data_IF_316466709155
#
_entry.id   IF_316466709155
#
_cell.length_a   1.000
_cell.length_b   1.000
_cell.length_c   1.000
_cell.angle_alpha   90.00
_cell.angle_beta   90.00
_cell.angle_gamma   90.00
#
_symmetry.space_group_name_H-M   'P 1'
#
loop_
_entity.id
_entity.type
_entity.pdbx_description
1 polymer ?
#
# COMPACT_ATOMS: atom_id res chain seq x y z
N UNK A 1 -2.01 -26.92 -2.88
CA UNK A 1 -2.69 -25.97 -2.19
C UNK A 1 -1.43 -25.44 -0.90
N UNK A 2 -0.94 -24.63 -0.97
CA UNK A 2 0.00 -23.68 0.27
C UNK A 2 -0.92 -23.69 1.35
N UNK A 3 -0.64 -24.32 2.16
CA UNK A 3 -1.14 -24.48 3.38
C UNK A 3 -0.93 -22.97 4.57
N UNK A 4 -1.80 -22.13 4.48
CA UNK A 4 -1.57 -21.22 5.77
C UNK A 4 -1.18 -21.63 6.86
N UNK A 5 -0.25 -21.46 7.66
CA UNK A 5 -0.92 -21.24 8.85
C UNK A 5 -1.22 -21.31 9.81
N UNK A 6 -1.64 -22.60 11.05
CA UNK A 6 -2.89 -22.27 11.39
C UNK A 6 -3.41 -21.17 11.95
N UNK A 7 -2.44 -20.62 13.00
CA UNK A 7 -2.55 -19.16 13.35
C UNK A 7 -3.22 -18.26 12.16
N UNK A 8 -2.67 -17.83 10.99
CA UNK A 8 -3.30 -17.17 10.22
C UNK A 8 -4.81 -17.52 9.80
N UNK A 9 -5.34 -18.99 9.44
CA UNK A 9 -5.88 -19.59 9.29
C UNK A 9 -7.39 -19.55 10.00
N UNK A 10 -7.10 -19.78 11.47
CA UNK A 10 -7.89 -19.41 12.33
C UNK A 10 -8.20 -17.72 12.79
N UNK A 11 -7.29 -17.21 12.04
CA UNK A 11 -7.46 -15.19 11.99
C UNK A 11 -8.42 -15.56 10.86
N UNK A 12 -7.85 -15.76 9.77
CA UNK A 12 -8.81 -15.52 8.45
C UNK A 12 -10.46 -15.90 8.53
N UNK A 13 -10.43 -17.38 8.94
CA UNK A 13 -12.07 -17.58 9.63
C UNK A 13 -12.93 -16.94 10.86
N UNK A 14 -12.05 -16.71 11.48
CA UNK A 14 -13.13 -15.35 12.30
C UNK A 14 -13.22 -14.37 11.89
N UNK A 15 -12.38 -13.38 10.73
CA UNK A 15 -12.93 -11.97 9.59
C UNK A 15 -13.44 -12.57 8.67
N UNK A 16 -13.43 -14.13 8.18
CA UNK A 16 -14.76 -14.45 7.09
C UNK A 16 -16.12 -14.29 8.02
N UNK A 17 -16.64 -14.43 9.32
CA UNK A 17 -17.52 -14.61 10.01
C UNK A 17 -18.36 -13.06 10.26
N UNK A 18 -17.51 -11.91 10.19
CA UNK A 18 -17.78 -10.83 10.74
C UNK A 18 -19.35 -10.40 9.82
N UNK A 19 -20.22 -9.31 9.93
CA UNK A 19 -20.97 -8.41 9.24
C UNK A 19 -20.42 -7.92 7.54
N UNK A 20 -19.69 -6.87 8.31
CA UNK A 20 -18.82 -6.00 6.91
C UNK A 20 -17.62 -6.67 7.44
N UNK A 21 -16.77 -6.70 6.05
CA UNK A 21 -15.57 -7.23 6.02
C UNK A 21 -14.95 -5.90 4.86
N UNK A 22 -13.41 -5.91 5.37
CA UNK A 22 -12.49 -4.87 4.90
C UNK A 22 -11.32 -5.96 4.49
N UNK A 23 -11.31 -6.09 2.99
CA UNK A 23 -9.44 -6.72 2.55
C UNK A 23 -9.02 -5.86 1.85
N UNK A 24 -7.85 -5.72 2.41
CA UNK A 24 -6.94 -4.69 1.98
C UNK A 24 -5.39 -5.27 1.99
N UNK A 25 -5.18 -4.80 0.39
CA UNK A 25 -3.76 -5.37 0.49
C UNK A 25 -2.50 -4.10 -0.58
N UNK A 26 -1.10 -4.35 0.15
CA UNK A 26 -0.27 -3.70 -0.75
C UNK A 26 -0.25 -4.41 -1.86
N UNK A 27 -0.21 -3.69 -3.30
CA UNK A 27 0.76 -4.16 -4.39
C UNK A 27 2.15 -4.83 -4.45
N UNK A 28 3.22 -3.73 -4.17
CA UNK A 28 4.71 -4.43 -4.51
C UNK A 28 4.85 -5.03 -3.61
N UNK A 29 5.81 -6.43 -3.70
CA UNK A 29 6.00 -6.88 -2.57
C UNK A 29 4.82 -7.82 -1.95
N UNK A 30 3.50 -7.88 -2.13
CA UNK A 30 2.46 -8.38 -1.58
C UNK A 30 1.17 -9.01 -2.50
N UNK A 31 1.17 -8.21 -3.69
CA UNK A 31 0.38 -9.22 -4.71
C UNK A 31 0.75 -9.09 -5.98
N UNK A 32 2.25 -8.20 -6.13
CA UNK A 32 2.78 -8.56 -7.29
C UNK A 32 4.16 -9.00 -6.65
N UNK A 33 5.10 -9.63 -7.24
CA UNK A 33 6.68 -9.62 -7.41
C UNK A 33 6.95 -8.44 -7.80
N UNK A 34 8.65 -8.05 -6.98
CA UNK A 34 9.62 -6.94 -7.45
C UNK A 34 9.93 -7.67 -8.85
N UNK A 35 9.28 -6.15 -9.70
CA UNK A 35 10.42 -6.19 -10.75
C UNK A 35 12.00 -5.31 -11.16
N UNK A 36 12.39 -6.07 -12.07
CA UNK A 36 13.72 -4.62 -12.43
C UNK A 36 13.04 -3.40 -13.03
N UNK A 37 12.04 -3.38 -13.86
CA UNK A 37 11.45 -2.16 -14.56
C UNK A 37 10.31 -2.24 -13.71
N UNK A 38 9.83 -0.63 -12.80
CA UNK A 38 8.39 -0.83 -12.11
C UNK A 38 6.99 -0.94 -12.97
N UNK A 39 7.57 -0.64 -13.92
CA UNK A 39 6.62 -0.39 -15.04
C UNK A 39 5.93 -1.82 -15.42
N UNK A 40 6.69 -2.55 -15.29
CA UNK A 40 6.42 -4.03 -15.51
C UNK A 40 5.53 -5.34 -14.66
N UNK A 41 5.59 -4.65 -13.58
CA UNK A 41 4.81 -4.82 -12.42
C UNK A 41 4.00 -5.79 -12.97
N UNK A 42 3.47 -6.71 -12.18
CA UNK A 42 1.98 -7.49 -12.36
C UNK A 42 1.64 -8.50 -11.54
N UNK A 43 0.39 -8.24 -11.13
CA UNK A 43 -0.21 -9.32 -10.05
C UNK A 43 0.22 -10.67 -10.13
N UNK A 44 0.22 -11.60 -9.45
CA UNK A 44 0.53 -12.93 -9.28
C UNK A 44 -0.95 -13.57 -9.56
N UNK A 45 -0.80 -14.85 -10.47
CA UNK A 45 -2.13 -15.75 -10.94
C UNK A 45 -2.71 -15.20 -9.63
N UNK A 46 -4.29 -15.46 -9.97
CA UNK A 46 -5.03 -15.54 -8.83
C UNK A 46 -5.50 -14.39 -8.03
N UNK A 47 -4.46 -14.00 -7.73
CA UNK A 47 -4.40 -12.34 -6.72
C UNK A 47 -5.47 -11.71 -6.95
N UNK A 48 -5.68 -10.85 -7.71
CA UNK A 48 -6.75 -10.07 -8.48
C UNK A 48 -8.16 -10.66 -8.90
N UNK A 49 -8.26 -11.54 -9.16
CA UNK A 49 -9.19 -13.07 -8.91
C UNK A 49 -9.98 -13.13 -7.81
N UNK A 50 -9.26 -13.61 -6.97
CA UNK A 50 -8.95 -13.61 -5.39
C UNK A 50 -10.38 -12.03 -5.03
N UNK A 51 -9.31 -11.19 -5.27
CA UNK A 51 -10.25 -9.75 -4.94
C UNK A 51 -11.51 -9.73 -5.54
N UNK A 52 -11.24 -9.53 -6.87
CA UNK A 52 -12.80 -9.57 -7.78
C UNK A 52 -13.92 -10.24 -7.16
N UNK A 53 -13.70 -11.73 -6.75
CA UNK A 53 -14.36 -12.58 -6.09
C UNK A 53 -15.39 -11.73 -5.09
N UNK A 54 -14.41 -11.84 -3.96
CA UNK A 54 -14.56 -11.31 -2.71
C UNK A 54 -15.11 -9.66 -2.60
N UNK A 55 -14.80 -8.79 -3.61
CA UNK A 55 -15.22 -7.59 -4.01
C UNK A 55 -17.00 -8.17 -4.10
N UNK A 56 -17.57 -9.18 -4.68
CA UNK A 56 -18.56 -9.26 -5.11
C UNK A 56 -19.55 -10.04 -4.16
N UNK A 57 -18.77 -10.18 -2.62
CA UNK A 57 -19.63 -11.00 -1.76
C UNK A 57 -20.50 -9.87 -0.94
N UNK A 58 -21.73 -10.20 -0.37
CA UNK A 58 -21.95 -9.04 -0.03
C UNK A 58 -21.23 -8.52 1.45
N UNK A 59 -21.37 -7.49 1.93
CA UNK A 59 -20.82 -6.40 2.49
C UNK A 59 -19.60 -7.10 2.80
N UNK A 60 -18.75 -7.08 2.05
CA UNK A 60 -17.35 -6.95 1.64
C UNK A 60 -16.75 -5.97 0.73
N UNK A 61 -15.95 -5.23 1.37
CA UNK A 61 -15.31 -4.28 0.97
C UNK A 61 -13.65 -4.59 0.48
N UNK A 62 -13.26 -4.27 -0.95
CA UNK A 62 -11.96 -4.49 -1.46
C UNK A 62 -11.14 -3.08 -1.58
N UNK A 63 -9.95 -3.12 -1.33
CA UNK A 63 -8.84 -2.11 -1.89
C UNK A 63 -7.25 -2.74 -1.80
N UNK A 64 -7.17 -1.84 -2.84
CA UNK A 64 -5.44 -1.87 -3.09
C UNK A 64 -4.89 -0.63 -2.68
N UNK A 65 -3.88 -0.84 -1.70
CA UNK A 65 -3.27 0.22 -1.23
C UNK A 65 -1.92 0.28 -1.17
N UNK A 66 -1.41 1.17 -2.14
CA UNK A 66 0.79 1.40 -2.36
C UNK A 66 0.66 2.99 -2.33
N UNK A 67 2.27 3.18 -2.36
CA UNK A 67 3.00 4.24 -2.96
C UNK A 67 2.96 4.66 -3.96
N UNK A 68 2.50 3.60 -4.86
CA UNK A 68 2.43 4.47 -6.87
C UNK A 68 0.68 5.30 -6.33
N UNK A 69 0.71 6.05 -7.56
CA UNK A 69 -0.43 7.26 -7.96
C UNK A 69 -1.17 5.99 -8.47
N UNK A 70 -2.65 6.24 -8.43
CA UNK A 70 -3.89 5.92 -8.46
C UNK A 70 -4.09 5.41 -9.89
N UNK A 71 -3.64 6.26 -10.76
CA UNK A 71 -2.99 6.09 -12.14
C UNK A 71 -2.78 4.63 -12.85
N UNK A 72 -0.91 5.14 -11.69
CA UNK A 72 -0.25 3.73 -12.11
C UNK A 72 -1.09 2.72 -11.96
N UNK A 73 -1.33 2.44 -10.93
CA UNK A 73 -2.56 1.40 -10.18
C UNK A 73 -3.33 0.55 -10.91
N UNK A 74 -4.22 1.78 -12.14
CA UNK A 74 -5.01 0.99 -12.53
C UNK A 74 -4.86 0.17 -13.29
N UNK A 75 -3.53 0.70 -14.23
CA UNK A 75 -2.70 0.34 -15.62
C UNK A 75 -2.12 -1.30 -14.94
N UNK A 76 -1.67 -1.30 -13.85
CA UNK A 76 -0.95 -2.51 -13.18
C UNK A 76 -1.77 -3.82 -12.64
N UNK A 77 -2.88 -3.18 -11.94
CA UNK A 77 -3.99 -3.88 -11.87
C UNK A 77 -5.46 -4.53 -12.56
N UNK A 78 -5.14 -3.74 -13.57
CA UNK A 78 -6.21 -3.82 -14.74
C UNK A 78 -7.81 -3.36 -13.96
N UNK A 79 -7.68 -2.49 -12.89
CA UNK A 79 -8.92 -1.91 -12.00
C UNK A 79 -9.05 -1.09 -12.80
N UNK A 80 -11.06 -1.38 -13.64
CA UNK A 80 -11.60 -0.18 -14.71
C UNK A 80 -12.60 0.50 -13.64
N UNK A 81 -13.36 1.72 -14.19
CA UNK A 81 -14.09 2.50 -13.44
C UNK A 81 -15.61 1.64 -12.73
N UNK A 82 -15.38 0.41 -13.53
CA UNK A 82 -16.94 -0.69 -13.32
C UNK A 82 -16.35 -1.42 -12.16
N UNK A 83 -14.98 -1.66 -11.96
CA UNK A 83 -14.60 -3.11 -10.69
C UNK A 83 -14.98 -2.13 -9.31
N UNK A 84 -15.40 -2.86 -8.38
CA UNK A 84 -15.83 -3.08 -7.16
C UNK A 84 -14.77 -3.02 -6.50
N UNK A 85 -13.36 -2.82 -7.11
CA UNK A 85 -12.33 -2.60 -5.95
C UNK A 85 -11.84 -1.27 -6.28
N UNK A 86 -11.48 -0.79 -5.07
CA UNK A 86 -11.27 0.39 -4.87
C UNK A 86 -9.59 0.68 -4.70
N UNK A 87 -8.98 1.58 -5.09
CA UNK A 87 -7.69 1.67 -5.39
C UNK A 87 -7.06 3.31 -4.60
N UNK A 88 -6.61 3.05 -3.16
CA UNK A 88 -5.63 4.35 -2.76
C UNK A 88 -4.38 3.97 -3.17
N UNK A 89 -3.85 5.29 -3.85
CA UNK A 89 -2.52 5.32 -4.00
C UNK A 89 -1.80 6.48 -3.33
N UNK A 90 -0.23 7.06 -3.66
CA UNK A 90 0.57 7.99 -3.24
C UNK A 90 0.31 7.74 -1.55
N UNK A 91 0.45 6.45 -0.71
CA UNK A 91 0.92 6.27 0.53
C UNK A 91 -0.99 6.54 1.28
N UNK A 92 -1.85 6.36 0.91
CA UNK A 92 -2.74 6.91 1.31
C UNK A 92 -3.48 8.28 0.76
N UNK A 93 -2.83 9.06 -0.16
CA UNK A 93 -3.03 10.74 -0.55
C UNK A 93 -4.11 10.65 -1.65
N UNK A 94 -4.80 9.36 -1.85
CA UNK A 94 -5.52 9.34 -3.34
C UNK A 94 -6.29 8.13 -3.58
N UNK A 95 -7.61 8.52 -3.50
CA UNK A 95 -8.30 7.75 -3.38
C UNK A 95 -9.18 7.54 -5.18
N UNK A 96 -9.16 6.50 -5.83
CA UNK A 96 -10.17 6.13 -7.19
C UNK A 96 -11.55 6.69 -6.82
N UNK A 97 -11.78 6.77 -6.23
CA UNK A 97 -13.66 7.01 -5.41
C UNK A 97 -13.13 7.97 -4.76
N UNK A 98 -13.80 9.63 -5.72
CA UNK A 98 -13.93 10.80 -4.70
C UNK A 98 -14.90 11.16 -3.93
N UNK A 99 -15.68 9.91 -3.32
CA UNK A 99 -16.22 9.95 -2.56
C UNK A 99 -15.75 9.57 -1.11
N UNK A 100 -14.95 9.04 -1.59
CA UNK A 100 -13.86 8.23 -0.24
C UNK A 100 -13.20 8.85 0.09
N UNK A 101 -12.99 9.61 1.35
CA UNK A 101 -11.87 10.56 1.56
C UNK A 101 -10.78 9.71 2.36
N UNK A 102 -9.68 9.48 2.27
CA UNK A 102 -8.46 9.07 2.98
C UNK A 102 -7.68 9.53 3.07
N UNK A 103 -7.10 10.90 2.67
CA UNK A 103 -6.51 11.95 3.48
C UNK A 103 -7.15 13.40 3.09
N UNK A 104 -6.20 14.30 3.78
CA UNK A 104 -6.73 15.52 4.02
C UNK A 104 -6.28 15.91 2.80
N UNK A 105 -7.17 16.88 1.88
CA UNK A 105 -6.80 17.41 1.00
C UNK A 105 -5.41 18.56 1.44
N UNK A 106 -4.43 18.69 0.30
CA UNK A 106 -3.18 19.91 0.63
C UNK A 106 -3.58 20.88 0.99
N UNK A 107 -3.50 21.73 1.72
CA UNK A 107 -3.62 22.99 2.30
C UNK A 107 -2.34 23.88 1.08
N UNK A 108 -2.53 25.36 1.55
CA UNK A 108 -2.20 26.11 0.92
C UNK A 108 -0.31 26.27 1.12
N UNK A 109 -0.31 25.86 2.44
CA UNK A 109 1.10 25.92 2.83
C UNK A 109 1.93 24.18 2.12
N UNK A 110 1.27 23.81 2.72
CA UNK A 110 1.82 22.09 1.71
C UNK A 110 1.75 22.46 0.06
N UNK A 111 1.12 23.11 -0.80
CA UNK A 111 1.43 23.32 -1.71
C UNK A 111 2.68 23.49 -2.05
N UNK A 112 2.35 24.53 -1.09
CA UNK A 112 3.97 25.64 -1.68
C UNK A 112 5.14 25.11 -0.84
N UNK A 113 5.05 24.16 -0.04
CA UNK A 113 5.84 23.91 0.11
C UNK A 113 6.62 22.47 -0.65
N UNK A 114 5.54 21.40 -1.54
CA UNK A 114 5.90 20.59 -2.52
C UNK A 114 6.28 21.17 -3.78
N UNK A 115 6.19 22.63 -3.70
CA UNK A 115 6.55 22.78 -5.16
C UNK A 115 8.20 23.49 -5.10
N UNK A 116 8.71 23.87 -3.42
CA UNK A 116 9.76 24.12 -3.56
C UNK A 116 10.60 22.96 -3.46
N UNK A 117 10.06 22.10 -2.75
CA UNK A 117 11.11 20.71 -2.29
C UNK A 117 10.81 20.32 -4.15
N UNK A 118 10.16 20.27 -4.97
CA UNK A 118 10.03 20.04 -5.96
C UNK A 118 11.29 20.57 -7.26
N UNK A 119 11.37 21.82 -6.77
CA UNK A 119 12.34 22.37 -7.30
C UNK A 119 13.99 22.13 -6.88
N UNK A 120 13.50 22.08 -5.55
CA UNK A 120 15.18 21.26 -5.00
C UNK A 120 15.43 20.21 -5.47
N UNK A 121 14.62 19.26 -5.57
CA UNK A 121 14.87 18.17 -6.20
C UNK A 121 15.02 18.14 -7.76
N UNK A 122 15.10 18.88 -7.94
CA UNK A 122 14.88 19.36 -9.58
C UNK A 122 16.39 19.59 -9.89
N UNK A 123 16.94 20.86 -9.09
CA UNK A 123 18.24 20.76 -9.32
C UNK A 123 19.49 19.68 -8.92
N UNK A 124 19.46 18.87 -7.67
CA UNK A 124 19.78 17.85 -6.94
C UNK A 124 19.76 16.95 -8.34
N UNK A 125 19.01 16.66 -8.75
CA UNK A 125 19.07 15.37 -10.01
C UNK A 125 19.95 15.88 -11.36
N UNK A 126 19.78 17.30 -11.76
CA UNK A 126 20.61 18.14 -12.26
C UNK A 126 22.15 17.81 -12.50
N UNK A 127 22.29 17.65 -10.51
CA UNK A 127 23.62 17.31 -10.43
C UNK A 127 24.31 16.06 -10.41
N UNK A 128 23.45 14.98 -10.18
CA UNK A 128 23.50 13.77 -10.16
C UNK A 128 23.13 12.96 -11.80
N UNK A 129 23.84 13.14 -12.63
CA UNK A 129 23.41 12.28 -13.74
C UNK A 129 22.66 10.62 -13.83
N UNK A 130 21.57 10.45 -14.24
CA UNK A 130 20.77 9.07 -13.84
C UNK A 130 20.00 9.08 -13.04
N UNK A 131 20.00 9.66 -12.00
CA UNK A 131 19.18 10.23 -10.91
C UNK A 131 17.75 10.90 -11.66
N UNK A 132 16.36 9.88 -11.09
CA UNK A 132 15.08 10.73 -11.98
C UNK A 132 14.59 11.34 -10.94
N UNK A 133 13.21 12.41 -11.26
CA UNK A 133 12.35 13.22 -10.06
C UNK A 133 11.60 12.37 -10.55
N UNK A 134 10.35 12.12 -10.15
CA UNK A 134 9.11 11.99 -10.36
C UNK A 134 8.59 12.62 -8.85
N UNK A 135 7.18 13.59 -9.72
CA UNK A 135 6.26 14.27 -8.76
C UNK A 135 4.98 13.35 -8.22
N UNK A 136 4.73 13.72 -7.56
CA UNK A 136 3.24 12.63 -6.62
C UNK A 136 2.43 13.71 -6.61
N UNK A 137 1.33 13.63 -6.39
CA UNK A 137 -0.14 14.15 -5.92
C UNK A 137 0.36 15.13 -4.70
N UNK A 138 1.27 14.40 -3.44
CA UNK A 138 1.54 15.05 -2.30
C UNK A 138 3.29 14.76 -2.27
N UNK A 139 4.04 14.77 -2.96
CA UNK A 139 5.33 14.30 -2.51
C UNK A 139 5.88 14.27 -3.86
N UNK A 140 7.59 14.31 -3.43
CA UNK A 140 8.53 14.18 -4.76
C UNK A 140 9.30 12.92 -4.52
N UNK A 141 10.00 12.68 -5.33
CA UNK A 141 10.63 11.07 -5.49
C UNK A 141 11.28 11.34 -6.31
N UNK A 142 12.87 10.83 -5.54
CA UNK A 142 14.25 10.63 -6.46
C UNK A 142 14.36 8.87 -6.32
N UNK A 143 14.68 8.85 -7.84
CA UNK A 143 14.75 7.74 -7.80
C UNK A 143 15.91 7.40 -8.13
N UNK A 144 17.02 6.23 -7.69
CA UNK A 144 18.75 6.08 -8.35
C UNK A 144 19.24 4.62 -8.91
N UNK A 145 17.80 4.30 -8.96
CA UNK A 145 18.02 3.03 -9.56
C UNK A 145 19.13 2.86 -11.27
N UNK A 146 19.79 2.44 -11.23
CA UNK A 146 20.71 2.13 -12.33
C UNK A 146 21.93 2.97 -12.36
N UNK A 147 22.53 4.01 -11.35
CA UNK A 147 23.52 4.38 -10.58
C UNK A 147 24.36 3.48 -9.96
N UNK A 148 25.85 3.58 -10.11
CA UNK A 148 26.89 3.16 -8.81
C UNK A 148 26.21 3.15 -7.95
N UNK A 149 26.43 1.91 -6.82
CA UNK A 149 26.22 2.14 -5.26
C UNK A 149 26.50 3.31 -4.78
N UNK A 150 28.31 4.04 -4.99
CA UNK A 150 28.19 5.14 -4.52
C UNK A 150 27.93 6.14 -4.66
N UNK A 151 27.11 6.49 -6.37
CA UNK A 151 26.43 7.57 -6.57
C UNK A 151 25.17 7.44 -6.21
N UNK A 152 24.78 6.33 -5.91
CA UNK A 152 23.28 6.18 -5.87
C UNK A 152 23.42 6.74 -4.05
N UNK A 153 23.78 5.91 -3.52
CA UNK A 153 24.16 6.71 -1.47
C UNK A 153 24.11 8.14 -1.87
N UNK A 154 25.40 8.71 -2.38
CA UNK A 154 25.48 10.03 -1.95
C UNK A 154 23.99 11.06 -2.43
N UNK A 155 23.66 10.75 -3.92
CA UNK A 155 22.24 11.48 -4.33
C UNK A 155 21.18 11.08 -3.36
N UNK A 156 20.93 9.84 -2.68
CA UNK A 156 19.86 9.30 -1.73
C UNK A 156 20.06 10.33 -0.46
N UNK A 157 21.66 10.21 -0.17
CA UNK A 157 21.53 11.35 1.08
C UNK A 157 21.53 12.62 1.39
N UNK A 158 21.56 13.49 0.06
CA UNK A 158 21.78 14.08 -0.19
C UNK A 158 19.82 14.81 -0.27
N UNK A 159 19.17 14.00 -0.79
CA UNK A 159 17.84 14.32 -1.25
C UNK A 159 16.78 13.93 0.16
N UNK A 160 17.62 12.90 1.38
CA UNK A 160 17.35 13.15 2.63
C UNK A 160 17.16 14.10 3.43
N UNK A 161 18.72 14.81 3.29
CA UNK A 161 18.76 16.19 4.04
C UNK A 161 18.13 17.30 3.12
N UNK A 162 17.52 17.38 2.25
CA UNK A 162 16.13 18.55 2.00
C UNK A 162 14.70 18.09 2.47
N UNK A 163 14.73 16.96 3.42
CA UNK A 163 13.67 17.17 4.28
C UNK A 163 13.71 16.73 5.46
N UNK A 164 14.80 16.62 6.06
CA UNK A 164 15.48 15.57 7.55
C UNK A 164 15.44 17.15 8.43
N UNK A 165 15.17 18.40 7.72
CA UNK A 165 15.08 19.64 9.01
C UNK A 165 13.75 19.86 8.91
N UNK A 166 13.25 19.33 8.49
CA UNK A 166 11.40 20.07 8.12
C UNK A 166 10.56 19.07 8.66
N UNK A 167 9.84 20.02 9.85
CA UNK A 167 9.24 18.80 10.58
C UNK A 167 7.75 18.48 10.14
N UNK A 168 7.62 19.40 8.58
CA UNK A 168 6.16 19.33 7.96
C UNK A 168 6.47 18.62 6.38
N UNK A 169 7.77 17.86 6.38
CA UNK A 169 8.45 16.78 5.24
C UNK A 169 8.22 15.40 6.36
N UNK A 170 7.58 14.44 5.69
CA UNK A 170 8.15 12.60 5.87
C UNK A 170 8.51 12.70 5.06
N UNK A 171 10.39 11.92 5.57
CA UNK A 171 10.77 11.27 4.54
C UNK A 171 10.86 9.79 4.84
N UNK A 172 10.54 9.19 3.29
CA UNK A 172 10.63 8.20 3.35
C UNK A 172 11.34 7.33 2.52
N UNK A 173 12.24 6.70 2.88
CA UNK A 173 13.51 5.84 2.07
C UNK A 173 13.23 4.60 2.05
N UNK A 174 13.35 4.09 0.80
CA UNK A 174 13.58 2.78 0.44
C UNK A 174 14.99 2.57 -0.69
N UNK A 175 14.44 1.16 -1.44
CA UNK A 175 15.48 0.74 -2.13
C UNK A 175 16.15 1.43 -3.19
N UNK A 176 16.79 2.27 -3.29
CA UNK A 176 17.09 3.20 -4.71
C UNK A 176 16.11 4.24 -4.53
N UNK A 177 15.39 4.47 -3.83
CA UNK A 177 14.59 6.07 -3.75
C UNK A 177 14.36 6.73 -2.40
N UNK A 178 14.00 7.75 -2.66
CA UNK A 178 13.62 8.78 -1.57
C UNK A 178 12.53 9.54 -1.61
N UNK A 179 11.61 9.51 -1.16
CA UNK A 179 10.21 10.38 -1.05
C UNK A 179 9.83 11.09 -0.07
N UNK A 180 10.13 12.42 -0.46
CA UNK A 180 9.89 13.97 0.45
C UNK A 180 8.31 14.34 0.39
N UNK A 181 7.83 13.02 1.19
CA UNK A 181 5.71 13.64 1.31
C UNK A 181 5.86 14.90 2.36
N UNK A 182 5.07 15.76 1.82
CA UNK A 182 4.13 17.17 2.33
C UNK A 182 2.93 16.71 3.25
N UNK A 183 2.46 15.51 3.10
CA UNK A 183 1.58 15.06 3.39
C UNK A 183 1.05 13.85 5.19
N UNK A 184 0.40 14.17 5.84
CA UNK A 184 0.11 13.17 7.00
C UNK A 184 -0.47 11.83 6.66
N UNK A 185 -0.79 11.90 5.42
CA UNK A 185 -1.36 10.54 4.99
C UNK A 185 -0.42 9.56 5.06
N UNK A 186 -1.01 8.22 5.57
CA UNK A 186 -0.01 6.65 5.06
C UNK A 186 -0.85 5.90 5.08
N UNK A 187 -0.43 4.79 4.71
CA UNK A 187 -1.20 3.54 4.41
C UNK A 187 -2.41 3.26 6.24
N UNK A 188 -1.95 3.22 7.08
CA UNK A 188 -2.63 2.93 8.35
C UNK A 188 -3.81 4.21 8.62
N UNK A 189 -3.50 5.17 8.37
CA UNK A 189 -4.30 6.35 8.39
C UNK A 189 -5.94 6.16 6.95
N UNK A 190 -5.30 5.69 6.00
CA UNK A 190 -6.35 5.65 4.70
C UNK A 190 -6.92 4.35 5.12
N UNK A 191 -6.45 3.56 5.84
CA UNK A 191 -7.30 1.84 6.14
C UNK A 191 -8.60 2.31 7.21
N UNK A 192 -7.73 3.04 8.26
CA UNK A 192 -8.57 3.45 9.17
C UNK A 192 -9.78 3.99 8.78
N UNK A 193 -9.55 5.08 7.91
CA UNK A 193 -10.66 6.14 7.27
C UNK A 193 -11.69 5.22 6.39
N UNK A 194 -11.23 4.57 5.60
CA UNK A 194 -11.65 3.62 5.04
C UNK A 194 -12.61 2.51 5.73
N UNK A 195 -12.14 1.54 7.10
CA UNK A 195 -12.65 0.76 7.28
C UNK A 195 -14.32 1.69 8.50
N UNK A 196 -14.06 2.71 9.11
CA UNK A 196 -15.00 3.63 8.98
C UNK A 196 -16.11 3.99 8.58
N UNK A 197 -15.31 4.60 7.27
CA UNK A 197 -16.40 4.65 6.23
C UNK A 197 -17.46 3.65 5.58
N UNK A 198 -16.74 2.30 5.74
CA UNK A 198 -17.66 1.37 5.58
C UNK A 198 -18.54 0.31 6.36
N UNK A 199 -18.13 1.06 7.54
CA UNK A 199 -18.33 0.39 8.91
C UNK A 199 -17.65 -0.93 9.30
N UNK A 200 -16.47 -1.23 8.76
CA UNK A 200 -15.74 -2.98 8.95
C UNK A 200 -15.84 -2.87 10.24
N UNK A 201 -16.32 -4.15 10.55
CA UNK A 201 -16.13 -5.42 11.88
C UNK A 201 -14.91 -5.74 11.99
N UNK A 202 -14.29 -5.86 10.59
CA UNK A 202 -12.77 -6.39 11.10
C UNK A 202 -12.26 -5.73 9.54
N UNK A 203 -10.86 -5.33 9.24
CA UNK A 203 -9.82 -5.41 8.53
C UNK A 203 -9.03 -6.71 8.61
N UNK A 204 -9.20 -7.17 7.10
CA UNK A 204 -7.51 -7.90 6.61
C UNK A 204 -6.85 -6.95 5.84
N UNK A 205 -5.49 -7.08 6.12
CA UNK A 205 -4.22 -6.37 5.84
C UNK A 205 -2.99 -7.01 5.77
N UNK A 206 -2.49 -7.15 3.88
CA UNK A 206 -1.11 -7.62 3.85
C UNK A 206 -0.37 -6.76 3.49
N UNK A 207 1.13 -6.71 3.19
CA UNK A 207 2.29 -5.86 3.12
C UNK A 207 3.07 -6.35 3.56
N UNK A 208 4.80 -5.81 2.50
CA UNK A 208 5.72 -5.69 2.74
C UNK A 208 6.93 -5.08 3.34
N UNK A 209 6.45 -3.91 3.04
CA UNK A 209 7.68 -2.67 3.36
C UNK A 209 7.37 -2.01 4.47
N UNK A 210 8.17 -1.22 5.27
CA UNK A 210 8.21 -0.45 6.09
C UNK A 210 7.19 0.62 5.80
N UNK A 211 6.10 0.85 5.36
CA UNK A 211 4.75 1.86 4.89
C UNK A 211 3.84 1.29 5.25
N UNK A 212 3.86 -0.39 5.14
CA UNK A 212 2.77 -1.13 5.73
C UNK A 212 2.81 -1.43 7.17
N UNK A 213 3.55 -1.32 7.87
CA UNK A 213 4.24 -1.04 9.24
C UNK A 213 3.08 0.01 9.91
N UNK A 214 2.95 1.05 9.27
CA UNK A 214 1.98 2.03 9.65
C UNK A 214 0.26 1.19 9.30
N UNK A 215 0.39 0.99 8.83
CA UNK A 215 -1.07 0.27 8.25
C UNK A 215 -1.13 -1.23 9.48
N UNK A 216 0.07 -1.61 9.79
CA UNK A 216 0.05 -3.08 11.11
C UNK A 216 -0.41 -2.49 12.17
N UNK A 217 0.04 -1.01 12.54
CA UNK A 217 -0.34 -0.47 13.67
C UNK A 217 -1.32 0.23 14.29
N UNK A 218 -2.18 0.59 12.93
CA UNK A 218 -3.46 1.45 12.86
C UNK A 218 -4.61 0.28 12.88
N UNK A 219 -4.33 -1.31 13.29
CA UNK A 219 -4.80 -2.34 12.55
C UNK A 219 -5.14 -3.14 14.36
N UNK A 220 -6.19 -3.17 14.73
CA UNK A 220 -6.37 -3.81 15.95
C UNK A 220 -6.77 -5.57 15.90
N UNK A 221 -5.51 -6.45 16.09
CA UNK A 221 -6.25 -8.16 16.14
C UNK A 221 -7.18 -8.56 17.05
N UNK A 222 -7.03 -7.72 18.61
CA UNK A 222 -7.89 -7.52 19.28
C UNK A 222 -8.92 -7.53 19.37
N UNK A 223 -9.75 -6.97 18.29
CA UNK A 223 -11.43 -6.05 17.59
C UNK A 223 -11.26 -7.33 16.33
N UNK A 224 -10.63 -8.55 15.95
CA UNK A 224 -10.63 -9.21 14.80
C UNK A 224 -9.83 -9.03 13.36
N UNK A 225 -9.11 -7.82 13.47
CA UNK A 225 -8.30 -7.20 12.17
C UNK A 225 -7.25 -8.82 12.32
N UNK A 226 -6.79 -9.14 10.69
CA UNK A 226 -5.84 -10.05 10.67
C UNK A 226 -4.68 -9.14 9.69
N UNK A 227 -3.44 -8.85 10.34
CA UNK A 227 -2.28 -8.49 9.09
C UNK A 227 -1.26 -9.46 9.65
N UNK A 228 -0.68 -9.13 7.93
CA UNK A 228 0.26 -10.32 7.37
C UNK A 228 1.27 -9.58 6.82
N UNK A 229 2.37 -9.57 7.20
CA UNK A 229 3.79 -9.22 6.60
C UNK A 229 3.39 -10.49 5.79
N UNK A 230 4.40 -9.70 4.62
CA UNK A 230 5.12 -10.42 3.22
C UNK A 230 6.68 -10.42 3.92
N UNK A 231 7.63 -11.58 3.60
CA UNK A 231 8.71 -11.93 4.03
C UNK A 231 9.27 -11.75 5.20
N UNK A 232 10.71 -10.97 5.22
CA UNK A 232 11.19 -11.12 6.42
C UNK A 232 11.22 -9.76 6.94
N UNK A 233 12.37 -9.74 8.27
CA UNK A 233 12.41 -8.72 9.16
C UNK A 233 11.46 -7.92 10.30
N UNK A 234 11.82 -7.29 11.05
CA UNK A 234 10.43 -7.04 12.31
C UNK A 234 9.38 -6.38 11.59
N UNK A 235 8.41 -6.70 12.49
CA UNK A 235 6.83 -6.64 11.66
C UNK A 235 5.87 -6.03 13.06
N UNK A 236 5.23 -4.64 12.92
CA UNK A 236 3.65 -5.13 14.18
C UNK A 236 2.47 -6.04 13.00
N UNK A 237 2.93 -6.53 12.36
CA UNK A 237 1.57 -7.82 11.65
C UNK A 237 1.81 -8.82 12.63
N UNK A 238 0.40 -9.38 12.97
CA UNK A 238 0.07 -10.72 13.76
C UNK A 238 0.56 -11.69 13.32
N UNK A 239 0.41 -11.34 11.51
CA UNK A 239 0.92 -12.93 11.48
C UNK A 239 2.02 -12.64 9.96
N UNK A 240 2.67 -13.64 9.30
CA UNK A 240 3.54 -13.41 8.74
C UNK A 240 3.81 -14.90 7.58
N UNK A 241 3.82 -14.33 6.06
CA UNK A 241 4.05 -15.33 5.32
C UNK A 241 5.30 -14.92 4.42
N UNK A 242 5.78 -16.10 3.66
CA UNK A 242 7.02 -16.35 3.13
C UNK A 242 6.85 -15.13 1.55
N UNK A 243 6.41 -15.40 0.33
CA UNK A 243 6.40 -14.88 -0.61
C UNK A 243 4.79 -14.05 -0.63
N UNK A 244 4.90 -13.71 -2.39
CA UNK A 244 3.77 -13.46 -2.76
C UNK A 244 2.41 -14.50 -3.34
N UNK A 245 3.07 -15.75 -3.57
CA UNK A 245 2.27 -16.68 -3.56
C UNK A 245 1.41 -16.93 -2.61
N UNK A 246 2.04 -16.91 -1.32
CA UNK A 246 1.35 -17.32 0.26
C UNK A 246 0.45 -16.64 0.26
N UNK A 247 0.65 -14.79 0.02
CA UNK A 247 -0.82 -13.97 -0.23
C UNK A 247 -1.92 -14.60 -1.14
N UNK A 248 -1.72 -15.15 -2.22
CA UNK A 248 -2.38 -15.22 -2.97
C UNK A 248 -3.28 -16.64 -2.68
N UNK A 249 -2.80 -17.67 -1.81
CA UNK A 249 -3.05 -18.51 -1.28
C UNK A 249 -4.01 -18.12 -0.02
N UNK A 250 -3.46 -17.11 0.87
CA UNK A 250 -4.44 -16.43 2.37
C UNK A 250 -5.47 -15.79 1.55
N UNK A 251 -5.33 -15.19 0.36
CA UNK A 251 -6.59 -14.40 -0.16
C UNK A 251 -7.87 -15.17 -0.41
N UNK A 252 -7.38 -16.56 -1.34
CA UNK A 252 -8.50 -17.59 -1.66
C UNK A 252 -9.05 -18.59 -0.59
N UNK A 253 -8.15 -18.73 0.59
CA UNK A 253 -8.69 -19.39 1.32
C UNK A 253 -9.41 -18.42 2.44
N UNK A 254 -9.13 -17.08 2.28
CA UNK A 254 -10.48 -16.13 2.91
C UNK A 254 -11.65 -15.95 1.87
N UNK A 255 -11.59 -15.76 0.67
CA UNK A 255 -12.43 -16.18 -0.09
C UNK A 255 -13.79 -17.37 0.04
N UNK A 256 -12.92 -18.50 -0.25
CA UNK A 256 -13.80 -19.88 0.19
C UNK A 256 -14.37 -19.72 1.75
N UNK A 257 -13.62 -19.37 2.90
CA UNK A 257 -14.38 -19.09 3.96
C UNK A 257 -15.92 -17.84 4.15
N UNK A 258 -15.39 -16.53 3.84
CA UNK A 258 -16.44 -15.72 3.42
C UNK A 258 -17.74 -16.12 2.56
N UNK A 259 -17.31 -16.73 1.78
CA UNK A 259 -18.65 -17.84 0.47
C UNK A 259 -19.48 -18.46 1.45
N UNK A 260 -18.90 -19.49 2.45
CA UNK A 260 -19.26 -20.02 2.95
C UNK A 260 -20.06 -19.56 4.17
N UNK A 261 -19.89 -18.59 5.35
CA UNK A 261 -20.15 -17.73 5.88
C UNK A 261 -21.66 -17.09 5.24
N UNK A 262 -21.32 -16.39 4.05
CA UNK A 262 -22.81 -15.26 3.31
C UNK A 262 -23.68 -16.55 3.38
N UNK A 263 -23.41 -17.81 2.96
CA UNK A 263 -24.26 -19.23 2.38
C UNK A 263 -24.97 -19.40 4.01
N UNK A 264 -24.41 -19.77 4.75
CA UNK A 264 -25.02 -19.89 6.05
C UNK A 264 -25.71 -18.62 6.48
N UNK A 265 -25.57 -17.44 6.65
CA UNK A 265 -26.49 -16.04 7.06
C UNK A 265 -27.68 -16.56 5.80
#
# INVERSE_FOLDING_TARGET
MSDVGPDLYAGLERAAKVATLLVASDLDGALAEFTLDPRDTTPAPGGMEALRRLAALPATHVVVVSGRDVRTLRQLTGVGSADPILLIGSHGGESSDPTVTVGAPLDRGQKALLDELSEQVAELVEHHPGARLERKHAAVTVHTRGLSEDSAAATLAEAELLGSDRAEVRVISGKSVVELSVSSADKGTALAALARHVDADATFYCGDDVTDEDAFRALDPLTGDVTVKVGSGPTAAAHRVGSVSDVVAALEQLLALREAAVRAS
#
